data_IF_110440187329
#
_entry.id   IF_110440187329
#
_cell.length_a   1.000
_cell.length_b   1.000
_cell.length_c   1.000
_cell.angle_alpha   90.00
_cell.angle_beta   90.00
_cell.angle_gamma   90.00
#
_symmetry.space_group_name_H-M   'P 1'
#
loop_
_entity.id
_entity.type
_entity.pdbx_description
1 polymer ?
#
# COMPACT_ATOMS: atom_id res chain seq x y z
N UNK A 1 -25.01 -11.53 19.72
CA UNK A 1 -24.41 -11.64 21.61
C UNK A 1 -23.74 -12.66 20.86
N UNK A 2 -22.28 -12.20 21.32
CA UNK A 2 -21.11 -12.98 21.53
C UNK A 2 -20.50 -12.71 22.73
N UNK A 3 -20.55 -13.46 23.41
CA UNK A 3 -19.67 -13.37 24.82
C UNK A 3 -18.37 -13.64 24.68
N UNK A 4 -17.51 -12.81 24.81
CA UNK A 4 -16.32 -13.25 25.56
C UNK A 4 -15.75 -13.88 26.95
N UNK A 5 -15.33 -14.81 26.60
CA UNK A 5 -14.77 -15.71 28.05
C UNK A 5 -13.54 -15.41 28.22
N UNK A 6 -13.16 -14.86 29.07
CA UNK A 6 -11.88 -14.96 29.69
C UNK A 6 -11.48 -16.07 30.47
N UNK A 7 -10.15 -16.13 29.86
CA UNK A 7 -9.06 -17.55 30.40
C UNK A 7 -8.17 -16.79 31.49
N UNK A 8 -7.74 -17.11 32.64
CA UNK A 8 -6.85 -16.78 33.02
C UNK A 8 -6.06 -17.67 33.07
N UNK A 9 -4.76 -17.76 33.42
CA UNK A 9 -3.68 -18.74 33.37
C UNK A 9 -3.23 -18.66 34.80
N UNK A 10 -3.17 -20.20 35.19
CA UNK A 10 -2.08 -20.27 35.99
C UNK A 10 -0.61 -21.00 35.50
N UNK A 11 0.03 -20.57 36.18
CA UNK A 11 1.58 -21.46 36.59
C UNK A 11 2.02 -22.05 37.06
N UNK A 12 2.57 -23.29 36.54
CA UNK A 12 3.60 -24.53 37.22
C UNK A 12 4.09 -25.01 36.32
N UNK A 13 5.18 -24.93 37.16
CA UNK A 13 6.49 -25.87 36.85
C UNK A 13 6.61 -26.87 36.56
N UNK A 14 7.76 -27.61 36.06
CA UNK A 14 8.53 -28.15 36.44
C UNK A 14 8.64 -29.22 35.13
N UNK A 15 10.48 -29.42 35.36
CA UNK A 15 11.17 -30.93 34.88
C UNK A 15 11.12 -31.48 33.68
N UNK A 16 12.57 -30.70 32.90
CA UNK A 16 13.14 -31.98 31.94
C UNK A 16 13.99 -33.20 32.30
N UNK A 17 13.34 -34.18 31.18
CA UNK A 17 15.31 -34.95 31.37
C UNK A 17 15.56 -35.00 29.55
N UNK A 18 16.89 -35.14 30.21
CA UNK A 18 17.67 -34.90 28.80
C UNK A 18 17.87 -36.47 28.14
N UNK A 19 18.66 -36.96 26.75
CA UNK A 19 18.61 -37.66 26.26
C UNK A 19 19.28 -39.22 26.15
N UNK A 20 18.76 -39.79 25.13
CA UNK A 20 19.48 -41.22 24.60
C UNK A 20 19.71 -41.43 23.39
N UNK A 21 20.98 -41.52 23.13
CA UNK A 21 21.60 -42.03 21.48
C UNK A 21 21.04 -43.22 20.81
N UNK A 22 21.41 -42.53 19.52
CA UNK A 22 21.85 -43.69 18.58
C UNK A 22 21.48 -44.91 18.14
N UNK A 23 20.98 -45.29 17.17
CA UNK A 23 21.10 -46.43 16.49
C UNK A 23 20.91 -45.82 14.48
N UNK A 24 21.98 -46.05 13.85
CA UNK A 24 22.03 -46.59 12.13
C UNK A 24 21.58 -47.85 11.87
N UNK A 25 20.95 -47.51 10.65
CA UNK A 25 20.98 -48.38 9.16
C UNK A 25 20.17 -47.79 7.95
N UNK A 26 21.22 -48.29 6.89
CA UNK A 26 21.22 -48.00 5.77
C UNK A 26 20.28 -49.25 5.10
N UNK A 27 19.48 -48.83 4.29
CA UNK A 27 19.48 -49.50 3.16
C UNK A 27 18.76 -48.94 2.16
N UNK A 28 18.97 -48.94 0.80
CA UNK A 28 18.89 -48.84 -0.56
C UNK A 28 18.27 -49.46 -0.92
N UNK A 29 16.91 -48.41 -2.00
CA UNK A 29 16.37 -48.88 -3.47
C UNK A 29 16.18 -48.01 -4.22
N UNK A 30 16.60 -47.88 -5.47
CA UNK A 30 16.04 -47.39 -6.62
C UNK A 30 15.41 -48.18 -7.25
N UNK A 31 15.06 -47.65 -8.46
CA UNK A 31 13.48 -47.06 -9.16
C UNK A 31 13.36 -48.03 -10.12
N UNK A 32 12.35 -47.62 -10.75
CA UNK A 32 11.45 -48.00 -11.94
C UNK A 32 11.25 -46.61 -12.90
N UNK A 33 12.14 -46.70 -13.99
CA UNK A 33 11.10 -45.69 -14.87
C UNK A 33 10.79 -46.27 -16.15
N UNK A 34 9.49 -45.93 -16.03
CA UNK A 34 8.29 -46.14 -17.06
C UNK A 34 7.93 -44.99 -18.23
N UNK A 35 8.57 -45.25 -19.36
CA UNK A 35 8.50 -44.63 -20.28
C UNK A 35 6.88 -44.47 -20.85
N UNK A 36 6.31 -44.07 -21.08
CA UNK A 36 4.78 -43.43 -22.19
C UNK A 36 4.98 -42.66 -23.12
N UNK A 37 4.93 -43.14 -24.77
CA UNK A 37 5.18 -43.20 -25.68
C UNK A 37 4.20 -41.71 -26.43
N UNK A 38 4.46 -41.24 -27.48
CA UNK A 38 3.54 -39.80 -27.47
C UNK A 38 2.97 -40.57 -28.99
N UNK A 39 1.58 -40.06 -29.20
CA UNK A 39 0.93 -40.38 -30.28
C UNK A 39 0.62 -39.20 -30.79
N UNK A 40 0.73 -38.37 -31.99
CA UNK A 40 0.41 -37.37 -32.30
C UNK A 40 -0.61 -37.64 -33.67
N UNK A 41 -1.73 -37.45 -33.29
CA UNK A 41 -3.01 -37.16 -34.28
C UNK A 41 -3.00 -35.34 -34.89
N UNK A 42 -2.73 -35.63 -36.28
CA UNK A 42 -3.17 -34.95 -37.32
C UNK A 42 -4.40 -34.59 -37.29
N UNK A 43 -5.20 -33.72 -37.37
CA UNK A 43 -6.33 -33.39 -38.15
C UNK A 43 -6.19 -32.31 -39.02
N UNK A 44 -6.18 -32.22 -40.22
CA UNK A 44 -6.18 -31.49 -41.11
C UNK A 44 -7.60 -30.66 -41.41
N UNK A 45 -8.17 -29.69 -41.18
CA UNK A 45 -9.33 -29.52 -41.79
C UNK A 45 -9.00 -28.35 -42.92
N UNK A 46 -9.64 -28.27 -44.10
CA UNK A 46 -9.66 -27.72 -45.26
C UNK A 46 -10.06 -26.04 -45.68
N UNK A 47 -9.82 -24.99 -45.71
CA UNK A 47 -10.09 -23.65 -45.92
C UNK A 47 -11.04 -23.98 -47.10
N UNK A 48 -12.49 -23.66 -47.31
CA UNK A 48 -13.22 -22.36 -48.28
C UNK A 48 -13.28 -21.41 -48.69
N UNK A 49 -12.81 -21.05 -49.56
CA UNK A 49 -12.74 -19.21 -50.05
C UNK A 49 -13.92 -18.99 -51.11
N UNK A 50 -14.86 -18.03 -49.82
CA UNK A 50 -15.70 -17.47 -50.69
C UNK A 50 -15.37 -16.02 -50.74
N UNK A 51 -14.80 -15.18 -51.76
CA UNK A 51 -14.39 -13.84 -52.20
C UNK A 51 -15.61 -13.42 -52.91
N UNK A 52 -15.90 -11.94 -52.52
CA UNK A 52 -16.73 -10.65 -52.78
C UNK A 52 -16.09 -9.72 -53.35
N UNK A 53 -16.06 -8.96 -54.36
CA UNK A 53 -15.18 -7.55 -54.41
C UNK A 53 -15.23 -6.60 -53.91
N UNK A 54 -13.77 -5.82 -54.08
CA UNK A 54 -13.58 -4.59 -53.64
C UNK A 54 -14.09 -3.49 -54.60
N UNK A 55 -14.58 -2.09 -54.22
CA UNK A 55 -14.61 -0.96 -54.75
C UNK A 55 -13.69 0.08 -53.90
N UNK A 56 -12.86 0.43 -55.06
CA UNK A 56 -12.01 1.65 -55.00
C UNK A 56 -12.80 2.83 -54.10
N UNK A 57 -12.40 3.38 -53.26
CA UNK A 57 -12.37 4.70 -52.97
C UNK A 57 -10.78 5.29 -52.24
N UNK A 58 -9.45 5.50 -52.79
CA UNK A 58 -8.75 6.61 -52.74
C UNK A 58 -9.40 7.93 -51.88
N UNK A 59 -8.63 7.41 -50.66
CA UNK A 59 -8.37 9.18 -50.29
C UNK A 59 -7.05 9.00 -49.58
N UNK A 60 -5.82 9.67 -50.03
CA UNK A 60 -4.64 9.97 -49.25
C UNK A 60 -4.38 10.99 -47.63
N UNK A 61 -4.39 10.11 -47.16
CA UNK A 61 -4.29 10.47 -46.12
C UNK A 61 -3.00 10.59 -45.70
N UNK A 62 -2.10 11.70 -45.70
CA UNK A 62 -0.69 11.88 -44.94
C UNK A 62 -0.48 11.38 -43.68
N UNK A 63 0.08 10.36 -43.21
CA UNK A 63 0.76 9.96 -41.99
C UNK A 63 2.19 10.73 -41.31
N UNK A 64 1.57 12.16 -40.73
CA UNK A 64 2.56 12.89 -39.80
C UNK A 64 2.72 11.42 -38.86
N UNK A 65 4.06 11.14 -38.77
CA UNK A 65 4.61 10.76 -37.46
C UNK A 65 4.94 11.37 -36.63
N UNK A 66 3.76 10.98 -35.62
CA UNK A 66 3.71 11.62 -33.98
C UNK A 66 4.39 11.13 -33.64
N UNK A 67 5.84 11.47 -33.57
CA UNK A 67 6.60 11.04 -32.26
C UNK A 67 5.83 11.61 -31.05
N UNK A 68 5.11 10.87 -30.03
CA UNK A 68 5.25 11.11 -28.47
C UNK A 68 5.84 11.35 -28.17
N UNK A 69 6.69 12.39 -27.81
CA UNK A 69 7.03 12.98 -26.45
C UNK A 69 6.09 12.77 -25.42
N UNK A 70 5.89 11.93 -24.35
CA UNK A 70 5.52 12.21 -23.47
C UNK A 70 6.32 13.30 -22.29
N UNK A 71 6.13 14.67 -22.83
CA UNK A 71 6.11 15.47 -22.11
C UNK A 71 5.42 15.52 -20.63
N UNK A 72 5.91 15.31 -19.66
CA UNK A 72 5.05 15.19 -18.70
C UNK A 72 4.99 17.04 -17.99
N UNK A 73 4.10 17.72 -18.63
CA UNK A 73 3.84 18.78 -18.68
C UNK A 73 2.98 19.07 -16.83
N UNK A 74 4.36 19.44 -16.35
CA UNK A 74 3.79 20.20 -14.79
C UNK A 74 2.65 21.44 -15.35
N UNK A 75 1.54 20.83 -15.22
CA UNK A 75 0.71 22.27 -15.27
C UNK A 75 0.63 23.33 -14.24
N UNK A 76 1.91 24.20 -14.72
CA UNK A 76 1.73 25.43 -13.75
C UNK A 76 -0.14 26.59 -13.82
N UNK A 77 -0.99 25.44 -13.49
CA UNK A 77 -2.42 25.65 -13.60
C UNK A 77 -2.04 26.49 -12.09
N UNK A 78 -2.26 28.36 -12.94
CA UNK A 78 -2.55 29.38 -11.91
C UNK A 78 -3.76 28.71 -10.96
N UNK A 79 -3.92 28.87 -10.59
CA UNK A 79 -5.36 28.37 -9.40
C UNK A 79 -6.37 29.96 -10.16
N UNK A 80 -6.89 29.56 -10.85
CA UNK A 80 -8.22 30.45 -11.19
C UNK A 80 -9.33 30.29 -10.24
N UNK A 81 -9.27 30.99 -9.02
CA UNK A 81 -10.25 30.94 -8.30
C UNK A 81 -11.51 31.68 -8.81
N UNK A 82 -12.74 30.93 -9.03
CA UNK A 82 -13.78 31.16 -9.34
C UNK A 82 -14.45 31.64 -8.18
N UNK A 83 -14.96 32.89 -8.66
CA UNK A 83 -15.77 33.44 -7.07
C UNK A 83 -16.98 32.78 -7.37
N UNK A 84 -17.28 31.97 -6.64
CA UNK A 84 -18.84 31.78 -5.78
C UNK A 84 -18.54 31.21 -4.01
N UNK A 85 -19.11 32.21 -3.54
CA UNK A 85 -19.68 32.57 -2.08
C UNK A 85 -18.39 32.07 -1.39
N UNK A 86 -17.43 32.80 -0.53
CA UNK A 86 -16.31 32.46 0.15
C UNK A 86 -16.01 31.94 0.97
N UNK A 87 -15.69 30.79 0.97
CA UNK A 87 -15.30 30.10 1.97
C UNK A 87 -13.62 29.61 1.72
N UNK A 88 -13.20 30.66 2.02
CA UNK A 88 -11.90 30.78 1.29
C UNK A 88 -10.67 29.81 2.36
N UNK A 89 -10.52 28.58 2.08
CA UNK A 89 -9.62 27.63 2.99
C UNK A 89 -8.65 27.95 3.72
N UNK A 90 -8.64 28.04 5.24
CA UNK A 90 -7.53 28.15 6.06
C UNK A 90 -6.26 27.62 5.19
N UNK A 91 -5.82 28.95 5.50
CA UNK A 91 -4.05 28.75 4.53
C UNK A 91 -2.98 29.66 5.08
N UNK A 92 -2.02 29.46 5.40
CA UNK A 92 -0.60 30.11 6.03
C UNK A 92 -0.08 30.55 4.80
N UNK A 93 0.04 32.31 4.07
CA UNK A 93 0.60 33.24 3.63
C UNK A 93 2.24 32.60 3.54
N UNK A 94 2.79 32.43 4.74
CA UNK A 94 4.16 32.49 5.43
C UNK A 94 4.78 30.89 4.14
N UNK A 95 4.04 30.14 4.04
CA UNK A 95 4.60 29.45 3.85
C UNK A 95 3.99 29.06 2.10
N UNK A 96 3.46 29.45 1.59
CA UNK A 96 2.88 29.65 -0.21
C UNK A 96 3.22 30.87 -0.41
N UNK A 97 3.63 31.96 0.18
CA UNK A 97 4.45 33.56 -0.39
C UNK A 97 5.91 32.99 -0.60
N UNK A 98 6.60 31.59 0.13
CA UNK A 98 7.57 31.65 -0.15
C UNK A 98 8.46 31.33 -1.31
N UNK A 99 9.70 32.30 -1.46
CA UNK A 99 10.26 31.86 -3.14
C UNK A 99 11.71 31.14 -2.78
N UNK A 100 11.91 30.96 -1.93
CA UNK A 100 13.41 30.35 -1.58
C UNK A 100 12.36 29.08 -0.26
N UNK A 101 13.66 27.82 0.13
CA UNK A 101 13.94 26.90 0.61
C UNK A 101 14.10 27.40 2.01
N UNK A 102 15.31 28.79 2.06
CA UNK A 102 15.02 29.75 3.36
C UNK A 102 13.66 30.32 3.48
N UNK A 103 13.68 30.74 2.88
CA UNK A 103 11.95 31.18 3.44
C UNK A 103 11.44 30.41 4.25
N UNK A 104 10.99 29.25 3.55
CA UNK A 104 10.44 28.55 4.12
C UNK A 104 10.73 28.10 5.80
N UNK A 105 12.19 27.58 5.56
CA UNK A 105 12.82 27.80 7.22
C UNK A 105 12.88 28.75 8.15
N UNK A 106 12.80 29.71 7.39
CA UNK A 106 12.59 30.93 8.57
C UNK A 106 11.38 31.10 8.99
N UNK A 107 10.13 30.96 7.86
CA UNK A 107 9.17 30.62 8.60
C UNK A 107 8.27 29.84 9.34
N UNK A 108 9.17 28.51 9.28
CA UNK A 108 8.83 27.91 10.66
C UNK A 108 9.73 28.37 11.89
N UNK A 109 11.04 28.69 11.69
CA UNK A 109 11.12 29.17 13.26
C UNK A 109 10.68 30.24 13.19
N UNK A 110 10.03 31.20 12.86
CA UNK A 110 8.89 32.69 13.35
C UNK A 110 8.09 31.98 13.75
N UNK A 111 7.33 31.04 13.29
CA UNK A 111 6.00 29.82 13.34
C UNK A 111 6.26 29.51 14.71
N UNK A 112 7.46 29.25 15.12
CA UNK A 112 7.97 28.87 16.90
C UNK A 112 7.79 29.88 17.67
N UNK A 113 8.73 30.88 17.30
CA UNK A 113 9.01 32.39 17.97
C UNK A 113 7.92 33.02 18.47
N UNK A 114 6.61 32.98 17.39
CA UNK A 114 5.37 33.60 17.28
C UNK A 114 4.13 32.95 18.45
N UNK A 115 4.71 31.80 19.26
CA UNK A 115 3.91 30.22 19.79
C UNK A 115 2.70 29.83 18.74
N UNK A 116 3.16 29.64 17.65
CA UNK A 116 1.98 28.71 16.89
C UNK A 116 2.46 28.07 16.21
N UNK A 117 3.58 27.18 16.63
CA UNK A 117 4.25 26.07 16.33
C UNK A 117 4.69 25.13 17.05
N UNK A 118 4.39 24.13 17.70
CA UNK A 118 5.26 23.36 18.72
C UNK A 118 6.58 22.98 18.12
N UNK A 119 7.72 23.51 18.88
CA UNK A 119 9.27 22.98 18.67
C UNK A 119 9.24 21.62 18.07
N UNK A 120 8.55 20.57 18.99
CA UNK A 120 9.32 19.41 18.10
C UNK A 120 8.38 19.28 16.79
N UNK A 121 7.04 19.69 16.27
CA UNK A 121 6.47 19.46 14.94
C UNK A 121 7.56 20.46 14.14
N UNK A 122 8.33 21.51 14.43
CA UNK A 122 9.30 22.39 13.65
C UNK A 122 10.53 21.68 13.15
N UNK A 123 11.11 21.19 14.43
CA UNK A 123 12.01 19.86 14.10
C UNK A 123 11.89 19.02 13.20
N UNK A 124 10.68 18.50 13.00
CA UNK A 124 9.84 17.43 12.23
C UNK A 124 9.81 18.03 10.96
N UNK A 125 9.36 19.44 10.46
CA UNK A 125 9.12 19.71 9.31
C UNK A 125 10.54 20.24 8.66
N UNK A 126 11.48 20.63 9.72
CA UNK A 126 12.93 21.33 9.55
C UNK A 126 13.83 19.97 8.35
N UNK A 127 13.67 19.07 8.90
CA UNK A 127 14.69 17.27 9.27
C UNK A 127 13.52 17.10 7.41
N UNK A 128 12.20 16.96 7.91
CA UNK A 128 11.40 16.86 6.48
C UNK A 128 11.95 17.80 5.07
N UNK A 129 12.02 18.58 5.44
CA UNK A 129 12.77 19.26 4.30
C UNK A 129 13.87 19.04 3.64
N UNK A 130 14.56 18.90 4.71
CA UNK A 130 16.12 18.25 4.14
C UNK A 130 16.32 17.07 3.49
N UNK A 131 15.63 16.24 4.00
CA UNK A 131 15.63 14.91 3.75
C UNK A 131 14.55 15.02 2.36
N UNK A 132 13.73 15.50 1.92
CA UNK A 132 12.71 15.45 0.73
C UNK A 132 13.57 16.24 -0.44
N UNK A 133 14.44 17.56 -0.04
CA UNK A 133 14.82 18.20 -0.76
C UNK A 133 16.34 17.15 -1.38
N UNK A 134 16.94 16.39 -0.82
CA UNK A 134 18.15 15.30 -0.84
C UNK A 134 17.47 14.43 -1.82
N UNK A 135 16.64 13.81 -1.64
CA UNK A 135 16.22 12.76 -2.99
C UNK A 135 15.57 13.21 -3.92
N UNK A 136 14.84 14.15 -3.92
CA UNK A 136 14.81 14.90 -5.33
C UNK A 136 15.67 15.37 -6.19
N UNK A 137 16.40 15.92 -5.51
CA UNK A 137 17.78 16.59 -6.22
C UNK A 137 18.21 15.19 -6.61
N UNK A 138 18.47 14.08 -6.14
CA UNK A 138 18.95 12.75 -6.75
C UNK A 138 18.31 12.05 -7.68
N UNK A 139 17.03 12.55 -7.96
CA UNK A 139 16.10 11.60 -8.89
C UNK A 139 16.94 12.37 -10.70
N UNK A 140 17.14 13.44 -10.44
CA UNK A 140 17.28 14.40 -11.25
C UNK A 140 16.39 15.45 -12.70
N UNK A 141 15.00 15.21 -11.63
CA UNK A 141 13.80 15.70 -12.21
C UNK A 141 13.97 17.24 -12.79
N UNK A 142 14.08 17.71 -13.96
CA UNK A 142 14.33 18.51 -14.57
C UNK A 142 13.15 20.01 -13.19
N UNK A 143 14.15 21.00 -13.13
CA UNK A 143 12.99 21.67 -12.13
C UNK A 143 13.49 21.67 -10.71
N UNK A 144 13.80 20.62 -10.33
CA UNK A 144 14.10 20.04 -9.02
C UNK A 144 13.64 21.24 -8.39
N UNK A 145 14.11 22.11 -8.08
CA UNK A 145 14.14 23.27 -6.64
C UNK A 145 12.28 23.80 -7.30
N UNK A 146 12.13 23.55 -7.89
CA UNK A 146 10.76 24.64 -8.28
C UNK A 146 9.58 23.32 -7.67
N UNK A 147 10.17 22.39 -7.87
CA UNK A 147 8.82 20.46 -7.23
C UNK A 147 9.23 20.81 -5.20
N UNK A 148 10.88 20.85 -5.36
CA UNK A 148 11.18 21.10 -3.79
C UNK A 148 9.93 22.15 -3.11
N UNK A 149 10.19 23.64 -3.41
CA UNK A 149 9.18 24.54 -3.10
C UNK A 149 8.18 24.50 -3.00
N UNK A 150 7.83 24.06 -4.25
CA UNK A 150 5.88 24.16 -4.20
C UNK A 150 5.49 22.73 -3.60
N UNK A 151 6.00 21.80 -3.58
CA UNK A 151 5.69 20.09 -2.45
C UNK A 151 5.89 20.76 -1.10
N UNK A 152 6.81 20.88 -0.92
CA UNK A 152 7.08 21.40 0.69
C UNK A 152 6.67 22.92 1.13
N UNK A 153 6.16 23.79 0.56
CA UNK A 153 5.55 24.76 0.79
C UNK A 153 3.96 24.63 0.81
N UNK A 154 2.86 23.36 -0.02
CA UNK A 154 1.97 23.16 1.13
C UNK A 154 2.10 21.90 1.81
N UNK A 155 3.34 21.21 2.24
CA UNK A 155 3.01 20.21 3.19
C UNK A 155 3.19 20.96 4.51
N UNK A 156 4.11 22.27 4.43
CA UNK A 156 3.88 23.16 5.63
C UNK A 156 3.02 23.60 5.99
N UNK A 157 2.00 24.52 5.03
CA UNK A 157 1.07 24.91 4.97
C UNK A 157 -0.18 23.77 5.31
N UNK A 158 -0.41 23.04 5.28
CA UNK A 158 -1.26 21.65 5.37
C UNK A 158 -0.97 21.69 7.06
N UNK A 159 0.29 21.29 7.26
CA UNK A 159 0.79 20.97 8.64
C UNK A 159 0.62 22.35 9.42
N UNK A 160 0.43 23.27 9.11
CA UNK A 160 0.33 24.34 10.14
C UNK A 160 -1.03 24.39 10.14
N UNK A 161 -1.87 24.45 9.20
CA UNK A 161 -3.69 24.62 9.57
C UNK A 161 -3.72 23.56 10.65
N UNK A 162 -3.71 22.39 9.94
CA UNK A 162 -3.66 21.68 11.14
C UNK A 162 -3.76 21.61 12.64
N UNK A 163 -2.17 21.68 12.85
CA UNK A 163 -1.90 22.40 13.92
C UNK A 163 -2.82 23.66 14.94
N UNK A 164 -3.08 24.45 14.24
CA UNK A 164 -4.07 25.41 14.78
C UNK A 164 -5.39 25.14 14.51
N UNK A 165 -5.97 24.28 13.47
CA UNK A 165 -7.18 23.64 13.87
C UNK A 165 -7.05 22.30 13.04
N UNK A 166 -7.04 21.40 14.31
CA UNK A 166 -7.00 19.89 13.85
C UNK A 166 -8.05 19.18 13.52
N UNK A 167 -8.01 18.67 12.30
CA UNK A 167 -9.01 17.33 11.91
C UNK A 167 -8.89 16.63 12.64
N UNK A 168 -10.14 15.69 12.48
CA UNK A 168 -10.46 15.04 13.44
C UNK A 168 -11.62 13.72 12.48
N UNK A 169 -10.45 12.70 12.76
CA UNK A 169 -10.63 11.10 11.67
C UNK A 169 -12.14 10.96 12.27
N UNK A 170 -12.97 10.48 10.85
CA UNK A 170 -14.29 9.75 11.48
C UNK A 170 -13.73 8.54 11.59
N UNK A 171 -14.36 7.20 11.71
CA UNK A 171 -13.51 5.92 11.77
C UNK A 171 -13.65 4.98 10.38
N UNK A 172 -14.74 5.57 9.19
CA UNK A 172 -14.31 5.29 8.17
C UNK A 172 -14.25 6.74 7.70
N UNK A 173 -12.96 7.04 7.20
CA UNK A 173 -13.00 8.64 6.83
C UNK A 173 -12.70 8.16 5.05
N UNK A 174 -12.99 9.29 4.42
CA UNK A 174 -13.45 8.98 2.93
C UNK A 174 -12.19 10.51 2.71
N UNK A 175 -11.54 9.94 1.68
CA UNK A 175 -10.84 11.26 0.70
C UNK A 175 -11.29 12.44 0.37
N UNK A 176 -10.74 13.61 1.14
CA UNK A 176 -10.90 15.00 0.84
C UNK A 176 -10.44 15.49 -0.42
N UNK A 177 -11.27 15.66 -1.44
CA UNK A 177 -10.52 16.35 -2.86
C UNK A 177 -11.45 17.32 -3.04
N UNK A 178 -12.11 18.10 -2.11
CA UNK A 178 -12.63 19.64 -1.97
C UNK A 178 -13.18 19.91 -0.77
N UNK A 179 -12.78 21.31 -0.36
CA UNK A 179 -12.36 22.55 -1.22
C UNK A 179 -10.38 22.28 -1.85
N UNK A 180 -9.82 21.30 -0.94
CA UNK A 180 -8.58 21.05 -1.07
C UNK A 180 -8.38 19.53 -1.48
N UNK A 181 -7.97 19.08 -2.63
CA UNK A 181 -7.30 18.25 -3.31
C UNK A 181 -6.48 17.48 -2.33
N UNK A 182 -6.68 16.68 -1.32
CA UNK A 182 -5.61 16.01 -0.67
C UNK A 182 -5.21 14.70 -0.76
N UNK A 183 -5.77 14.02 -2.00
CA UNK A 183 -5.20 12.75 -2.83
C UNK A 183 -4.27 13.29 -3.37
N UNK A 184 -4.50 13.91 -5.02
CA UNK A 184 -3.71 15.00 -5.83
C UNK A 184 -2.03 15.58 -5.51
N UNK A 185 -2.30 16.27 -4.01
CA UNK A 185 -1.03 16.78 -3.16
C UNK A 185 -0.39 15.41 -2.70
N UNK A 186 -0.92 14.41 -1.95
CA UNK A 186 0.05 13.31 -1.71
C UNK A 186 0.41 12.68 -3.25
N UNK A 187 0.16 12.22 -4.00
CA UNK A 187 0.59 11.86 -5.27
C UNK A 187 1.82 12.97 -5.60
N UNK A 188 1.14 14.24 -5.79
CA UNK A 188 2.26 15.20 -6.44
C UNK A 188 3.66 15.15 -5.65
N UNK A 189 3.42 14.38 -4.17
CA UNK A 189 4.74 14.62 -3.24
C UNK A 189 5.41 13.34 -3.05
N UNK A 190 4.93 12.12 -3.32
CA UNK A 190 5.07 11.27 -3.39
C UNK A 190 6.55 11.12 -5.22
N UNK A 191 5.22 11.44 -6.23
CA UNK A 191 6.14 11.34 -7.32
C UNK A 191 7.66 11.35 -7.56
N UNK A 192 7.47 12.48 -7.42
CA UNK A 192 9.51 12.68 -7.61
C UNK A 192 10.33 11.79 -6.78
N UNK A 193 9.67 10.93 -5.70
CA UNK A 193 10.73 10.05 -5.00
C UNK A 193 10.87 8.67 -5.32
N UNK A 194 9.81 8.57 -6.66
CA UNK A 194 9.97 7.16 -7.32
C UNK A 194 10.74 6.93 -8.70
N UNK A 195 11.79 6.08 -8.96
CA UNK A 195 12.37 6.12 -9.84
C UNK A 195 11.54 4.90 -10.69
N UNK A 196 10.78 5.42 -11.65
CA UNK A 196 9.82 4.57 -12.72
C UNK A 196 10.55 3.43 -13.71
N UNK A 197 11.81 3.77 -13.63
CA UNK A 197 12.55 3.14 -14.54
C UNK A 197 12.86 1.94 -13.82
N UNK A 198 13.24 1.78 -12.44
CA UNK A 198 13.32 0.66 -11.75
C UNK A 198 11.99 0.43 -10.72
N UNK A 199 10.81 0.52 -10.86
CA UNK A 199 9.37 -0.01 -10.65
C UNK A 199 8.77 -0.64 -11.46
N UNK A 200 7.75 -1.92 -10.54
CA UNK A 200 7.25 -2.74 -11.34
C UNK A 200 6.07 -3.05 -10.57
N UNK A 201 4.88 -3.43 -11.63
CA UNK A 201 3.56 -3.66 -11.25
C UNK A 201 4.02 -5.07 -11.66
N UNK A 202 3.51 -6.27 -10.55
CA UNK A 202 3.67 -7.95 -10.81
C UNK A 202 1.98 -7.78 -11.18
N UNK A 203 1.97 -9.50 -11.88
CA UNK A 203 0.33 -9.53 -12.88
C UNK A 203 -0.57 -8.87 -12.63
N UNK A 204 -0.60 -7.69 -13.36
CA UNK A 204 -1.46 -6.40 -13.64
C UNK A 204 -2.16 -6.85 -14.17
N UNK A 205 -2.61 -8.07 -14.93
CA UNK A 205 -3.88 -8.40 -15.07
C UNK A 205 -4.19 -9.04 -14.30
N UNK A 206 -4.27 -9.41 -12.99
CA UNK A 206 -5.07 -9.97 -11.97
C UNK A 206 -5.92 -8.55 -11.62
N UNK A 207 -4.82 -6.99 -11.65
CA UNK A 207 -5.36 -5.99 -11.38
C UNK A 207 -7.03 -5.53 -12.46
N UNK A 208 -6.93 -5.97 -13.36
CA UNK A 208 -8.05 -5.78 -14.46
C UNK A 208 -9.36 -7.09 -14.05
N UNK A 209 -8.67 -8.07 -13.64
CA UNK A 209 -9.97 -9.20 -13.38
C UNK A 209 -10.32 -8.73 -11.74
N UNK A 210 -9.98 -7.67 -10.95
CA UNK A 210 -10.34 -7.63 -9.84
C UNK A 210 -11.18 -6.11 -10.24
N UNK A 211 -10.96 -5.34 -10.81
CA UNK A 211 -11.50 -4.41 -11.34
C UNK A 211 -13.19 -4.84 -11.99
N UNK A 212 -12.76 -5.93 -12.74
CA UNK A 212 -14.62 -6.48 -13.26
C UNK A 212 -15.26 -7.05 -12.16
N UNK A 213 -14.58 -7.73 -10.95
CA UNK A 213 -15.29 -7.93 -9.64
C UNK A 213 -15.64 -7.10 -9.15
N UNK A 214 -15.22 -5.68 -8.50
CA UNK A 214 -15.93 -4.59 -8.07
C UNK A 214 -16.89 -3.95 -8.96
N UNK A 215 -16.86 -4.08 -10.21
CA UNK A 215 -18.15 -3.36 -11.52
C UNK A 215 -19.31 -4.84 -11.54
N UNK A 216 -19.16 -5.81 -10.99
CA UNK A 216 -19.91 -6.76 -10.42
C UNK A 216 -20.99 -6.60 -9.18
N UNK A 217 -20.38 -6.13 -8.62
CA UNK A 217 -20.98 -5.41 -7.18
C UNK A 217 -19.64 -6.48 -5.78
N UNK A 218 -19.13 -7.34 -6.33
CA UNK A 218 -18.52 -7.91 -5.60
C UNK A 218 -17.42 -6.93 -4.52
N UNK A 219 -17.04 -7.70 -3.55
CA UNK A 219 -15.82 -7.17 -2.76
C UNK A 219 -14.67 -7.66 -2.68
N UNK A 220 -13.61 -7.13 -2.68
CA UNK A 220 -12.11 -7.20 -2.51
C UNK A 220 -11.81 -6.81 -1.67
N UNK A 221 -10.67 -8.14 -1.25
CA UNK A 221 -9.90 -7.57 0.08
C UNK A 221 -8.48 -7.61 -0.25
N UNK A 222 -7.51 -6.62 -0.14
CA UNK A 222 -6.03 -7.10 -0.53
C UNK A 222 -5.48 -7.34 0.69
N UNK A 223 -5.24 -8.55 1.17
CA UNK A 223 -3.79 -9.01 1.88
C UNK A 223 -2.65 -8.64 1.61
N UNK A 224 -2.02 -7.55 2.67
CA UNK A 224 -0.76 -7.38 1.99
C UNK A 224 0.29 -7.18 3.13
N UNK A 225 1.53 -7.23 2.93
CA UNK A 225 2.71 -6.89 3.73
C UNK A 225 2.74 -5.27 3.78
N UNK A 226 3.15 -4.75 5.02
CA UNK A 226 2.75 -3.64 5.07
C UNK A 226 5.02 -2.62 5.71
N UNK A 227 5.44 -1.47 4.67
CA UNK A 227 6.60 -0.97 5.29
C UNK A 227 6.59 0.26 5.51
N UNK A 228 5.82 1.17 4.82
CA UNK A 228 5.68 2.02 5.61
C UNK A 228 4.57 3.05 5.35
N UNK A 229 4.79 4.33 5.85
CA UNK A 229 3.52 5.26 5.90
C UNK A 229 2.95 5.51 4.71
N UNK A 230 4.10 5.40 3.48
CA UNK A 230 3.65 5.83 2.08
C UNK A 230 2.53 4.66 1.63
N UNK A 231 2.99 3.53 1.75
CA UNK A 231 2.43 2.44 0.96
C UNK A 231 0.92 3.00 0.38
N UNK A 232 0.22 3.87 0.92
CA UNK A 232 -0.96 3.71 0.11
C UNK A 232 -1.03 4.52 -0.74
N UNK A 233 0.19 5.71 -0.69
CA UNK A 233 0.33 6.70 -1.97
C UNK A 233 1.32 5.98 -2.76
N UNK A 234 1.97 5.14 -2.49
CA UNK A 234 2.64 3.84 -4.12
C UNK A 234 1.78 2.71 -4.36
N UNK A 235 1.13 2.81 -3.77
CA UNK A 235 0.21 1.53 -4.25
C UNK A 235 -0.72 2.35 -5.19
N UNK A 236 -1.22 3.46 -4.98
CA UNK A 236 -2.09 4.31 -5.92
C UNK A 236 -1.34 4.72 -6.26
N UNK A 237 0.13 5.56 -6.94
CA UNK A 237 0.77 5.57 -7.55
C UNK A 237 1.02 4.92 -8.80
N UNK A 238 1.43 3.73 -8.48
CA UNK A 238 1.88 2.70 -9.43
C UNK A 238 0.51 2.11 -10.21
N UNK A 239 -0.86 2.76 -9.83
CA UNK A 239 -2.08 2.05 -10.17
C UNK A 239 -2.93 2.76 -11.20
N UNK A 240 -2.40 4.15 -11.33
CA UNK A 240 -3.20 5.53 -11.55
C UNK A 240 -3.41 5.42 -12.92
N UNK A 241 -2.60 5.14 -13.62
CA UNK A 241 -2.49 5.22 -15.30
C UNK A 241 -3.43 4.14 -15.75
N UNK A 242 -3.61 3.13 -15.26
CA UNK A 242 -4.07 1.40 -15.87
C UNK A 242 -5.16 1.08 -14.84
N UNK A 243 -5.50 1.49 -13.48
CA UNK A 243 -6.69 1.17 -12.96
C UNK A 243 -6.87 2.12 -11.64
N UNK A 244 -7.16 3.23 -12.11
CA UNK A 244 -7.48 4.25 -11.74
C UNK A 244 -8.31 4.67 -10.71
N UNK A 245 -9.17 3.56 -11.05
CA UNK A 245 -10.54 3.36 -9.92
C UNK A 245 -10.42 2.70 -9.05
N UNK A 246 -9.20 1.47 -9.23
CA UNK A 246 -8.38 0.89 -7.97
C UNK A 246 -7.78 1.70 -6.92
N UNK A 247 -6.61 2.62 -7.65
CA UNK A 247 -6.00 3.72 -7.15
C UNK A 247 -6.66 5.08 -6.26
N UNK A 248 -8.27 5.15 -6.77
CA UNK A 248 -8.73 6.04 -6.08
C UNK A 248 -9.72 5.46 -4.86
N UNK A 249 -9.89 4.84 -4.94
CA UNK A 249 -11.33 3.72 -4.20
C UNK A 249 -10.97 2.96 -3.31
N UNK A 250 -9.42 1.84 -3.09
CA UNK A 250 -9.07 1.81 -2.00
C UNK A 250 -9.19 2.20 -0.53
N UNK A 251 -9.86 1.12 0.32
CA UNK A 251 -9.72 1.85 1.65
C UNK A 251 -8.84 1.09 2.49
N UNK A 252 -8.12 2.10 2.69
CA UNK A 252 -6.77 1.26 3.67
C UNK A 252 -7.05 1.40 5.16
N UNK A 253 -7.19 0.09 5.91
CA UNK A 253 -7.24 -0.02 7.20
C UNK A 253 -5.77 0.34 8.19
N UNK A 254 -5.54 1.68 8.85
CA UNK A 254 -4.79 2.41 8.97
C UNK A 254 -4.83 2.73 10.29
N UNK A 255 -3.86 2.42 11.46
CA UNK A 255 -3.83 2.90 12.42
C UNK A 255 -3.45 4.17 12.88
N UNK A 256 -3.20 4.39 14.39
CA UNK A 256 -3.62 5.29 14.85
C UNK A 256 -2.60 6.63 14.39
N UNK A 257 -1.44 5.99 14.25
CA UNK A 257 -0.35 7.31 14.44
C UNK A 257 -0.65 8.18 12.88
N UNK A 258 -0.68 7.66 11.89
CA UNK A 258 -1.23 8.72 10.59
C UNK A 258 -1.98 9.31 10.47
N UNK A 259 -2.92 9.22 11.53
CA UNK A 259 -4.12 10.14 11.82
C UNK A 259 -3.84 10.93 13.21
N UNK A 260 -2.95 10.87 13.50
CA UNK A 260 -2.46 11.67 14.97
C UNK A 260 -1.12 12.19 14.66
N UNK A 261 -0.32 12.05 14.13
CA UNK A 261 0.89 12.69 13.82
C UNK A 261 0.58 13.67 12.32
N UNK A 262 1.39 14.62 13.32
CA UNK A 262 0.97 15.95 12.45
C UNK A 262 1.50 16.03 10.67
N UNK A 263 2.69 15.23 10.96
CA UNK A 263 3.48 15.10 9.59
C UNK A 263 2.87 14.17 8.76
N UNK A 264 2.05 13.69 9.21
CA UNK A 264 1.32 12.51 8.19
C UNK A 264 -0.17 12.44 8.13
N UNK A 265 -0.78 13.52 8.82
CA UNK A 265 -2.46 13.87 8.69
C UNK A 265 -2.79 14.27 7.24
N UNK A 266 -2.35 15.51 7.04
CA UNK A 266 -2.42 15.95 5.53
C UNK A 266 -2.50 14.63 4.04
N UNK A 267 -1.58 14.27 4.38
CA UNK A 267 -1.50 12.74 3.67
C UNK A 267 -2.21 12.17 3.55
N UNK A 268 -3.35 11.98 5.17
CA UNK A 268 -4.25 10.55 5.44
C UNK A 268 -5.15 11.30 5.05
N UNK A 269 -5.61 12.45 4.94
CA UNK A 269 -6.86 13.42 4.58
C UNK A 269 -7.11 12.94 2.88
N UNK A 270 -6.08 12.90 2.17
CA UNK A 270 -6.00 12.71 0.74
C UNK A 270 -6.22 10.59 0.72
N UNK A 271 -6.50 10.36 1.68
CA UNK A 271 -6.43 8.55 1.86
C UNK A 271 -8.19 7.92 2.22
N UNK A 272 -8.79 7.26 1.53
CA UNK A 272 -9.84 6.37 2.41
C UNK A 272 -9.55 5.39 3.32
N UNK A 273 -10.02 5.78 4.75
CA UNK A 273 -9.52 5.13 5.94
C UNK A 273 -10.40 4.33 6.35
N UNK A 274 -10.07 2.97 7.16
CA UNK A 274 -10.35 2.58 8.37
C UNK A 274 -9.67 2.85 9.91
N UNK A 275 -10.07 3.92 10.26
CA UNK A 275 -9.09 3.97 11.46
C UNK A 275 -9.13 2.91 12.60
N UNK A 276 -8.30 2.53 12.91
CA UNK A 276 -7.98 1.48 13.92
C UNK A 276 -6.82 1.62 15.20
N UNK A 277 -6.71 1.22 16.18
CA UNK A 277 -5.84 0.76 17.20
C UNK A 277 -5.31 -0.30 17.10
N UNK A 278 -4.22 -0.40 16.84
CA UNK A 278 -3.16 -1.93 16.83
C UNK A 278 -3.30 -2.26 18.19
N UNK A 279 -3.30 -4.06 17.78
CA UNK A 279 -3.93 -4.42 19.05
C UNK A 279 -2.47 -4.88 19.78
N UNK A 280 -1.59 -4.62 19.97
CA UNK A 280 0.04 -4.77 19.75
C UNK A 280 0.08 -3.48 20.82
N UNK A 281 -0.73 -2.51 20.69
CA UNK A 281 -0.52 -0.91 21.33
C UNK A 281 -1.88 -0.62 22.04
N UNK A 282 -2.59 -2.02 22.08
CA UNK A 282 -3.82 -1.67 23.18
C UNK A 282 -3.61 -1.36 24.64
N UNK A 283 -2.49 -1.72 25.02
CA UNK A 283 -2.66 -1.68 26.83
C UNK A 283 -1.30 -0.63 27.04
N UNK A 284 -0.53 -0.23 25.68
CA UNK A 284 0.37 0.89 26.25
C UNK A 284 -0.05 1.81 27.18
N UNK A 285 -1.12 2.34 27.18
CA UNK A 285 -1.86 3.51 28.06
C UNK A 285 -3.06 2.62 28.46
N UNK A 286 -3.57 2.23 29.52
CA UNK A 286 -4.21 1.75 29.66
C UNK A 286 -5.76 2.54 30.18
N UNK A 287 -5.17 3.72 30.48
CA UNK A 287 -6.39 4.76 30.96
C UNK A 287 -6.98 4.52 29.68
N UNK A 288 -6.57 4.45 28.44
CA UNK A 288 -7.03 4.67 27.01
C UNK A 288 -7.94 3.28 26.32
N UNK A 289 -6.99 2.37 27.46
CA UNK A 289 -7.47 0.95 27.00
C UNK A 289 -9.07 0.61 26.23
N UNK A 290 -10.20 0.87 27.06
CA UNK A 290 -11.29 1.00 27.10
C UNK A 290 -12.21 1.78 25.76
N UNK A 291 -11.41 3.21 25.82
CA UNK A 291 -11.38 3.92 24.48
C UNK A 291 -11.21 3.72 23.46
N UNK A 292 -9.71 2.75 23.20
CA UNK A 292 -9.50 2.66 21.95
C UNK A 292 -10.13 1.01 21.35
N UNK A 293 -10.45 0.39 22.71
CA UNK A 293 -11.76 -0.65 22.02
C UNK A 293 -12.92 -0.42 21.11
N UNK A 294 -13.34 0.48 22.05
CA UNK A 294 -14.94 0.84 22.01
C UNK A 294 -14.71 1.47 20.40
N UNK A 295 -13.41 2.43 19.92
CA UNK A 295 -13.01 3.26 18.76
C UNK A 295 -12.84 1.92 17.96
N UNK A 296 -12.39 0.70 18.12
CA UNK A 296 -11.85 -0.69 17.28
C UNK A 296 -13.46 -0.91 16.86
N UNK A 297 -14.46 -1.35 17.74
CA UNK A 297 -15.60 -2.12 17.23
C UNK A 297 -16.07 -1.16 16.90
N UNK A 298 -15.76 0.45 16.43
CA UNK A 298 -16.99 1.01 15.88
C UNK A 298 -16.42 1.04 14.51
N UNK A 299 -15.12 1.20 14.15
CA UNK A 299 -14.88 0.88 12.87
C UNK A 299 -15.12 -0.31 12.15
N UNK A 300 -15.20 -1.73 12.93
CA UNK A 300 -15.14 -2.95 12.65
C UNK A 300 -16.87 -2.81 12.12
N UNK A 301 -17.92 -2.70 12.65
CA UNK A 301 -19.22 -1.96 12.08
C UNK A 301 -19.02 -1.40 10.86
N UNK A 302 -18.68 -0.07 11.07
CA UNK A 302 -17.99 0.42 9.30
C UNK A 302 -17.50 -0.28 8.04
N UNK A 303 -17.16 -1.27 8.75
CA UNK A 303 -16.27 -2.42 7.53
C UNK A 303 -17.02 -3.28 7.09
N UNK A 304 -18.08 -3.59 8.37
CA UNK A 304 -19.52 -4.51 8.01
C UNK A 304 -20.08 -3.90 6.61
N UNK A 305 -20.45 -2.75 7.31
CA UNK A 305 -21.59 -1.84 6.38
C UNK A 305 -21.17 -1.61 5.48
N UNK A 306 -19.29 -1.25 4.72
CA UNK A 306 -18.92 -1.21 3.87
C UNK A 306 -19.42 -2.24 3.09
N UNK A 307 -18.92 -3.78 3.32
CA UNK A 307 -18.97 -4.87 2.51
C UNK A 307 -19.96 -5.50 2.08
N UNK A 308 -21.45 -4.94 2.99
CA UNK A 308 -22.45 -5.43 2.93
C UNK A 308 -23.14 -4.27 1.73
N UNK A 309 -22.38 -3.52 1.85
CA UNK A 309 -23.15 -2.54 0.39
C UNK A 309 -22.00 -3.12 -1.02
N UNK A 310 -21.14 -3.68 -0.85
CA UNK A 310 -20.53 -4.12 -2.53
C UNK A 310 -19.83 -3.43 -2.81
N UNK A 311 -19.03 -3.53 -3.89
CA UNK A 311 -17.89 -2.93 -4.68
C UNK A 311 -17.03 -2.25 -4.10
N UNK A 312 -16.80 -2.69 -2.94
CA UNK A 312 -15.69 -2.31 -1.99
C UNK A 312 -13.90 -2.77 -2.01
N UNK A 313 -13.33 -1.58 -2.08
CA UNK A 313 -11.79 -3.02 -2.12
C UNK A 313 -10.90 -2.18 -0.55
N UNK A 314 -10.79 -3.13 -0.28
CA UNK A 314 -10.09 -3.08 1.41
C UNK A 314 -8.72 -3.61 1.04
N UNK A 315 -7.55 -2.82 1.58
CA UNK A 315 -6.25 -2.95 1.86
C UNK A 315 -6.07 -3.52 3.40
N UNK A 316 -5.59 -4.09 3.66
CA UNK A 316 -5.12 -4.36 5.03
C UNK A 316 -3.68 -5.50 5.30
N UNK A 317 -3.06 -4.87 6.36
CA UNK A 317 -1.68 -5.67 6.55
C UNK A 317 -2.08 -6.46 7.82
N UNK A 318 -2.32 -8.24 7.45
CA UNK A 318 -2.75 -8.86 8.42
C UNK A 318 -1.53 -9.04 10.39
N UNK A 319 -0.38 -8.42 9.59
CA UNK A 319 0.88 -8.73 10.64
C UNK A 319 0.47 -7.56 11.70
N UNK A 320 -0.50 -6.68 11.70
CA UNK A 320 -0.54 -5.29 12.29
C UNK A 320 0.22 -4.48 12.74
N UNK A 321 1.81 -4.31 11.64
CA UNK A 321 2.18 -3.71 12.00
C UNK A 321 3.58 -3.50 10.58
N UNK A 322 4.05 -2.56 10.56
CA UNK A 322 5.30 -2.44 9.85
C UNK A 322 6.06 -3.49 9.49
N UNK A 323 6.45 -4.32 8.14
CA UNK A 323 7.90 -5.33 8.36
C UNK A 323 9.31 -4.32 9.02
N UNK A 324 9.72 -5.35 8.84
CA UNK A 324 11.23 -4.69 9.76
C UNK A 324 12.54 -5.33 9.08
N UNK A 325 13.74 -4.68 9.14
CA UNK A 325 14.74 -5.66 8.49
C UNK A 325 15.22 -6.25 9.39
N UNK A 326 15.43 -7.65 9.16
CA UNK A 326 16.22 -9.14 9.94
C UNK A 326 17.03 -8.52 10.97
N UNK A 327 17.39 -8.63 12.55
CA UNK A 327 18.24 -7.75 13.09
C UNK A 327 19.97 -8.36 12.69
N UNK A 328 20.20 -9.41 12.53
CA UNK A 328 21.41 -10.02 12.03
C UNK A 328 21.52 -9.71 10.02
N UNK A 329 20.68 -10.27 9.32
CA UNK A 329 21.09 -10.47 7.78
C UNK A 329 20.85 -8.91 7.24
N UNK A 330 19.70 -7.83 8.12
CA UNK A 330 19.38 -6.38 7.68
C UNK A 330 18.88 -6.80 7.01
N UNK A 331 18.48 -7.94 6.13
CA UNK A 331 17.40 -7.84 4.82
C UNK A 331 15.79 -7.45 5.29
N UNK A 332 14.79 -7.12 4.50
CA UNK A 332 13.69 -6.70 4.71
C UNK A 332 12.69 -8.31 3.77
N UNK A 333 11.42 -8.52 4.85
CA UNK A 333 10.96 -9.49 4.97
C UNK A 333 9.29 -8.89 5.49
N UNK A 334 8.56 -9.86 4.86
CA UNK A 334 7.28 -9.57 5.10
C UNK A 334 7.63 -10.01 6.54
N UNK A 335 6.24 -9.20 7.52
CA UNK A 335 6.02 -9.87 8.77
C UNK A 335 5.28 -10.85 8.67
N UNK A 336 5.32 -11.76 9.36
CA UNK A 336 4.48 -13.06 9.32
C UNK A 336 2.81 -12.02 9.89
N UNK A 337 1.88 -12.77 9.09
CA UNK A 337 0.37 -12.85 9.26
C UNK A 337 -0.31 -12.85 10.32
N UNK A 338 -0.82 -12.26 11.09
CA UNK A 338 -1.89 -13.11 12.50
C UNK A 338 -3.16 -13.68 11.79
N UNK A 339 -3.24 -15.11 12.09
CA UNK A 339 -4.25 -15.91 11.91
C UNK A 339 -5.56 -15.54 12.22
N UNK A 340 -5.64 -14.60 13.32
CA UNK A 340 -6.91 -14.01 13.99
C UNK A 340 -7.15 -12.58 13.00
N UNK A 341 -6.14 -12.13 12.93
CA UNK A 341 -6.57 -11.11 11.80
C UNK A 341 -7.11 -11.85 10.63
N UNK A 342 -6.54 -12.42 9.67
CA UNK A 342 -6.61 -13.13 8.68
C UNK A 342 -8.33 -13.27 8.48
N UNK A 343 -8.65 -14.20 9.68
CA UNK A 343 -9.90 -15.16 9.83
C UNK A 343 -11.00 -14.21 9.68
N UNK A 344 -10.57 -13.16 10.82
CA UNK A 344 -11.98 -12.06 11.15
C UNK A 344 -11.88 -11.38 9.69
N UNK A 345 -11.46 -10.77 9.11
CA UNK A 345 -11.48 -10.43 7.73
C UNK A 345 -12.28 -11.26 7.09
N UNK A 346 -11.76 -12.56 6.63
CA UNK A 346 -12.21 -13.64 5.41
C UNK A 346 -13.91 -13.92 6.55
N UNK A 347 -14.38 -14.10 7.65
CA UNK A 347 -15.33 -14.44 8.23
C UNK A 347 -16.47 -12.44 8.25
N UNK A 348 -15.59 -11.44 7.80
CA UNK A 348 -16.38 -10.33 7.21
C UNK A 348 -16.98 -10.11 6.13
N UNK A 349 -16.39 -11.07 4.79
CA UNK A 349 -16.44 -10.97 3.67
C UNK A 349 -17.76 -12.08 3.32
N UNK A 350 -17.48 -13.26 3.77
CA UNK A 350 -18.84 -14.35 4.15
C UNK A 350 -19.95 -14.00 4.44
N UNK A 351 -19.65 -13.20 5.36
CA UNK A 351 -21.33 -12.68 6.16
C UNK A 351 -21.85 -11.71 5.75
N UNK A 352 -21.15 -10.66 4.64
CA UNK A 352 -21.55 -9.67 4.21
C UNK A 352 -22.97 -9.86 3.09
N UNK A 353 -23.21 -11.13 2.73
CA UNK A 353 -24.47 -10.89 2.00
C UNK A 353 -23.81 -10.90 0.55
N UNK A 354 -22.98 -10.40 0.01
CA UNK A 354 -21.94 -9.99 -1.18
C UNK A 354 -20.88 -10.66 -1.64
N UNK A 355 -20.93 -11.36 -2.55
CA UNK A 355 -19.63 -12.27 -2.36
C UNK A 355 -18.67 -11.28 -2.69
N UNK A 356 -17.60 -12.22 -2.23
CA UNK A 356 -16.06 -11.71 -1.28
C UNK A 356 -15.09 -12.29 -2.22
N UNK A 357 -13.90 -11.70 -2.51
CA UNK A 357 -12.64 -12.16 -2.88
C UNK A 357 -11.59 -11.76 -2.05
N UNK A 358 -10.52 -12.76 -1.57
CA UNK A 358 -8.87 -12.26 -0.70
C UNK A 358 -8.26 -12.38 -1.97
N UNK A 359 -7.31 -11.39 -2.27
CA UNK A 359 -5.93 -11.46 -3.28
C UNK A 359 -4.82 -11.36 -2.28
N UNK A 360 -3.95 -11.67 -2.19
CA UNK A 360 -2.55 -11.50 -1.73
C UNK A 360 -1.79 -10.66 -2.52
N UNK A 361 -1.15 -9.72 -1.97
CA UNK A 361 -0.81 -8.26 -2.50
C UNK A 361 0.56 -8.17 -1.48
N UNK A 362 2.00 -8.33 -1.91
CA UNK A 362 3.05 -7.78 -2.13
C UNK A 362 3.25 -6.32 -2.45
N UNK A 363 3.88 -5.64 -1.62
CA UNK A 363 4.80 -4.25 -1.60
C UNK A 363 5.52 -4.24 -1.05
N UNK A 364 6.79 -3.35 -2.22
CA UNK A 364 7.98 -3.58 -1.79
C UNK A 364 8.39 -1.66 -1.86
N UNK A 365 8.73 -0.73 -0.83
CA UNK A 365 8.72 0.25 -1.37
C UNK A 365 9.72 0.78 0.17
N UNK A 366 9.85 -0.28 1.37
CA UNK A 366 11.02 0.26 2.34
C UNK A 366 12.25 1.60 2.17
N UNK A 367 12.62 1.57 0.80
CA UNK A 367 13.91 2.04 0.05
C UNK A 367 13.26 3.71 0.53
N UNK A 368 12.54 3.94 -0.30
CA UNK A 368 12.07 5.29 -0.32
C UNK A 368 11.73 5.83 0.94
N UNK A 369 11.38 5.30 1.89
CA UNK A 369 10.93 5.79 3.35
C UNK A 369 11.31 4.97 4.21
N UNK A 370 12.50 4.20 4.39
CA UNK A 370 12.56 3.39 5.56
C UNK A 370 12.05 3.57 7.20
N UNK A 371 11.57 2.38 7.75
CA UNK A 371 11.39 2.71 8.90
C UNK A 371 12.97 2.91 9.64
N UNK A 372 12.92 3.90 10.86
CA UNK A 372 13.78 4.42 11.55
C UNK A 372 14.09 3.11 12.37
N UNK A 373 15.04 2.63 12.51
CA UNK A 373 15.33 1.18 13.88
C UNK A 373 14.95 1.04 15.13
N UNK A 374 14.37 2.27 15.82
CA UNK A 374 13.60 2.23 17.13
C UNK A 374 12.27 3.26 16.47
N UNK A 375 11.12 2.92 17.33
CA UNK A 375 10.82 3.65 16.99
C UNK A 375 9.96 4.20 18.48
N UNK A 376 10.47 5.72 18.35
CA UNK A 376 10.01 6.65 19.31
C UNK A 376 8.45 6.69 19.45
N UNK A 377 8.17 6.66 20.78
CA UNK A 377 6.77 7.00 21.06
C UNK A 377 6.29 8.40 20.96
N UNK A 378 6.77 9.12 20.85
CA UNK A 378 6.67 10.27 20.58
C UNK A 378 6.43 10.73 19.18
N UNK A 379 5.42 11.59 19.25
CA UNK A 379 5.31 12.28 17.85
C UNK A 379 6.14 13.28 16.94
N UNK A 380 6.32 12.40 15.97
CA UNK A 380 7.66 13.47 14.83
C UNK A 380 8.99 12.69 14.55
N UNK A 381 8.25 11.17 14.69
CA UNK A 381 9.31 10.04 14.08
C UNK A 381 10.23 10.33 13.00
N UNK A 382 11.69 10.63 13.17
CA UNK A 382 12.58 11.22 12.21
C UNK A 382 12.32 10.50 10.47
N UNK A 383 11.86 10.84 9.51
CA UNK A 383 11.63 10.05 8.31
C UNK A 383 12.77 10.62 7.42
N UNK A 384 13.44 8.99 6.85
CA UNK A 384 14.68 9.32 5.90
C UNK A 384 13.84 9.06 5.01
N UNK A 385 13.84 10.16 3.61
CA UNK A 385 13.48 9.81 2.46
C UNK A 385 14.64 9.39 1.33
N UNK A 386 14.43 9.18 0.38
CA UNK A 386 15.40 8.33 -0.51
C UNK A 386 14.14 8.79 -1.87
N UNK A 387 14.92 8.67 -3.10
CA UNK A 387 14.73 8.55 -4.72
C UNK A 387 14.90 6.89 -5.01
N UNK A 388 14.01 6.57 -4.99
CA UNK A 388 14.57 4.28 -5.23
C UNK A 388 13.10 3.73 -6.13
N UNK A 389 13.50 2.90 -6.78
CA UNK A 389 12.89 1.99 -7.47
C UNK A 389 11.67 1.26 -6.15
N UNK A 390 10.55 1.07 -6.72
CA UNK A 390 9.42 0.61 -5.63
C UNK A 390 8.78 -0.69 -7.10
N UNK A 391 7.66 -1.33 -5.51
CA UNK A 391 6.71 -2.11 -6.32
C UNK A 391 5.46 -2.85 -5.88
N UNK A 392 4.74 -3.28 -6.37
CA UNK A 392 3.59 -3.69 -6.39
C UNK A 392 3.14 -5.57 -6.56
N UNK A 393 2.78 -6.37 -6.19
CA UNK A 393 3.05 -7.51 -7.07
C UNK A 393 1.51 -8.66 -6.50
N UNK A 394 0.85 -8.64 -7.06
CA UNK A 394 -0.81 -8.99 -6.54
C UNK A 394 -0.77 -10.91 -6.74
N UNK A 395 -1.15 -11.71 -6.30
CA UNK A 395 -0.66 -13.11 -6.95
C UNK A 395 -2.64 -13.44 -7.11
N UNK A 396 -3.06 -14.64 -7.61
CA UNK A 396 -4.39 -15.02 -7.65
C UNK A 396 -4.87 -15.01 -6.47
N UNK A 397 -6.53 -15.01 -5.84
CA UNK A 397 -7.51 -14.98 -5.42
C UNK A 397 -6.96 -16.56 -4.29
N UNK A 398 -7.36 -16.43 -3.08
CA UNK A 398 -6.87 -17.51 -2.56
C UNK A 398 -8.37 -18.07 -1.60
N UNK A 399 -8.69 -18.95 -2.32
CA UNK A 399 -10.03 -19.49 -1.55
C UNK A 399 -10.08 -20.37 -0.29
N UNK A 400 -10.67 -20.04 0.28
CA UNK A 400 -10.86 -20.98 1.89
C UNK A 400 -11.39 -21.86 1.39
N UNK A 401 -11.92 -22.55 1.40
CA UNK A 401 -12.29 -23.94 1.05
C UNK A 401 -11.68 -24.62 0.24
N UNK A 402 -11.33 -24.04 -0.82
CA UNK A 402 -9.97 -25.01 -1.15
C UNK A 402 -8.75 -25.57 -0.89
N UNK A 403 -7.92 -24.48 0.39
CA UNK A 403 -7.09 -24.50 1.17
C UNK A 403 -7.15 -25.46 2.85
N UNK A 404 -8.56 -24.88 3.05
CA UNK A 404 -8.53 -25.41 4.56
C UNK A 404 -10.02 -25.36 4.86
N UNK A 405 -11.02 -25.72 3.78
CA UNK A 405 -12.22 -26.16 3.72
C UNK A 405 -12.80 -27.56 4.86
N UNK A 406 -11.58 -28.39 4.80
CA UNK A 406 -11.74 -30.17 5.00
C UNK A 406 -10.98 -29.74 7.04
N UNK A 407 -10.30 -28.68 7.39
CA UNK A 407 -9.90 -28.29 8.29
C UNK A 407 -11.29 -27.90 9.81
N UNK A 408 -10.68 -28.25 10.87
CA UNK A 408 -11.29 -27.44 12.02
C UNK A 408 -10.56 -26.55 12.36
N UNK A 409 -11.53 -25.50 12.91
CA UNK A 409 -10.70 -24.28 13.83
C UNK A 409 -9.72 -24.75 15.31
N UNK A 410 -8.36 -24.70 15.49
CA UNK A 410 -8.01 -23.67 14.98
C UNK A 410 -6.87 -23.73 14.22
N UNK A 411 -7.22 -24.99 13.30
CA UNK A 411 -6.12 -25.32 12.24
C UNK A 411 -6.38 -24.60 11.30
N UNK A 412 -7.76 -24.80 10.50
CA UNK A 412 -7.90 -24.48 9.44
C UNK A 412 -7.59 -22.74 9.21
N UNK A 413 -7.73 -21.64 9.99
CA UNK A 413 -7.28 -20.24 9.88
C UNK A 413 -5.76 -20.04 10.05
N UNK A 414 -5.11 -20.42 10.65
CA UNK A 414 -3.47 -21.26 10.04
C UNK A 414 -3.06 -21.13 9.23
N UNK A 415 -3.91 -22.49 8.67
CA UNK A 415 -3.49 -22.73 6.81
C UNK A 415 -3.95 -22.31 6.13
N UNK A 416 -5.01 -21.58 5.91
CA UNK A 416 -5.54 -20.90 5.06
C UNK A 416 -4.83 -18.99 5.24
N UNK A 417 -4.49 -18.96 6.64
CA UNK A 417 -3.34 -17.82 6.79
C UNK A 417 -2.10 -18.09 6.56
N UNK A 418 -1.66 -19.07 6.58
CA UNK A 418 -0.08 -19.47 6.16
C UNK A 418 -0.01 -19.36 4.31
N UNK A 419 -0.91 -19.82 3.91
CA UNK A 419 -1.32 -20.02 2.46
C UNK A 419 -1.32 -18.40 1.94
N UNK A 420 -1.69 -17.43 1.94
CA UNK A 420 -1.91 -15.89 2.11
C UNK A 420 -0.55 -15.12 1.92
N UNK A 421 0.17 -15.51 3.51
CA UNK A 421 1.57 -15.32 3.24
C UNK A 421 2.74 -15.60 2.73
N UNK A 422 2.25 -16.87 2.52
CA UNK A 422 3.41 -17.71 1.43
C UNK A 422 3.34 -17.18 -0.02
N UNK A 423 2.18 -16.97 -0.09
CA UNK A 423 1.96 -16.27 -1.81
C UNK A 423 2.39 -14.64 -1.41
N UNK A 424 2.22 -13.98 -0.54
CA UNK A 424 3.15 -12.58 -0.11
C UNK A 424 4.37 -12.25 -0.72
N UNK A 425 4.96 -13.70 0.19
CA UNK A 425 6.34 -13.63 0.21
C UNK A 425 6.96 -14.33 -1.03
N UNK A 426 6.31 -14.86 -1.81
CA UNK A 426 6.84 -15.31 -3.25
C UNK A 426 6.72 -14.14 -4.06
N UNK A 427 5.24 -13.57 -4.17
CA UNK A 427 5.87 -11.91 -5.11
C UNK A 427 6.49 -11.06 -4.48
N UNK A 428 6.56 -10.52 -3.17
CA UNK A 428 7.89 -10.51 -2.42
C UNK A 428 8.76 -10.19 -2.79
N UNK A 429 9.81 -11.93 -2.98
CA UNK A 429 10.72 -12.44 -3.49
C UNK A 429 11.11 -11.52 -4.69
N UNK A 430 10.04 -11.74 -6.01
CA UNK A 430 10.11 -11.27 -7.07
C UNK A 430 10.43 -10.07 -7.45
N UNK A 431 9.57 -9.39 -6.83
CA UNK A 431 9.88 -7.32 -6.47
C UNK A 431 11.48 -7.29 -6.23
N UNK A 432 11.36 -8.15 -5.22
CA UNK A 432 12.88 -7.78 -4.69
C UNK A 432 13.85 -8.15 -5.66
N UNK A 433 14.19 -9.27 -6.71
CA UNK A 433 15.08 -9.77 -7.70
C UNK A 433 14.91 -8.43 -8.31
N UNK A 434 13.52 -7.77 -9.21
CA UNK A 434 13.72 -7.06 -10.28
C UNK A 434 14.36 -5.72 -9.71
N UNK A 435 14.18 -4.94 -8.74
CA UNK A 435 14.39 -3.76 -8.29
C UNK A 435 15.64 -3.75 -7.70
N UNK A 436 16.20 -4.93 -6.91
CA UNK A 436 17.66 -4.65 -6.74
C UNK A 436 18.40 -5.35 -7.62
N UNK A 437 17.95 -5.55 -9.42
CA UNK A 437 19.00 -6.03 -10.14
C UNK A 437 19.28 -6.92 -10.43
N UNK A 438 18.37 -8.22 -9.86
CA UNK A 438 18.83 -9.65 -9.78
C UNK A 438 17.60 -9.77 -10.62
N UNK A 439 17.78 -9.30 -11.60
CA UNK A 439 16.96 -9.37 -13.11
C UNK A 439 16.74 -10.83 -13.60
N UNK A 440 15.88 -11.69 -13.99
CA UNK A 440 16.38 -12.81 -15.17
C UNK A 440 15.46 -14.01 -14.50
N UNK A 441 15.49 -15.21 -14.50
CA UNK A 441 14.63 -16.37 -14.43
C UNK A 441 14.13 -16.38 -13.02
N UNK A 442 14.81 -15.55 -12.04
CA UNK A 442 14.69 -15.41 -10.43
C UNK A 442 13.49 -14.49 -10.10
N UNK A 443 13.27 -13.26 -11.16
CA UNK A 443 12.25 -12.11 -10.82
C UNK A 443 11.24 -12.38 -11.84
N UNK A 444 11.61 -13.34 -12.95
CA UNK A 444 10.22 -13.78 -13.96
C UNK A 444 10.01 -15.41 -13.97
N UNK A 445 9.00 -16.05 -13.31
CA UNK A 445 8.54 -17.11 -13.31
C UNK A 445 7.31 -17.25 -14.55
N UNK A 446 7.16 -18.48 -14.76
CA UNK A 446 5.60 -18.41 -15.50
C UNK A 446 4.41 -17.84 -14.42
N UNK A 447 4.52 -18.17 -13.66
CA UNK A 447 3.06 -17.71 -12.43
C UNK A 447 3.32 -16.68 -12.19
N UNK A 448 4.54 -15.72 -12.56
CA UNK A 448 4.77 -14.32 -12.40
C UNK A 448 5.18 -13.50 -13.34
N UNK A 449 4.49 -12.38 -14.04
CA UNK A 449 4.60 -11.39 -14.54
C UNK A 449 4.84 -10.05 -14.58
N UNK A 450 6.07 -9.76 -14.36
CA UNK A 450 6.40 -8.44 -14.29
C UNK A 450 6.37 -7.29 -15.79
N UNK A 451 5.95 -5.91 -15.10
CA UNK A 451 5.93 -4.90 -16.36
C UNK A 451 6.60 -3.59 -15.37
N UNK A 452 6.96 -2.85 -16.06
CA UNK A 452 6.92 -1.19 -15.83
C UNK A 452 5.45 -0.47 -15.86
N UNK A 453 5.53 0.16 -14.91
CA UNK A 453 4.25 0.99 -15.06
C UNK A 453 3.43 1.23 -15.67
N UNK A 454 4.72 2.04 -16.63
CA UNK A 454 4.78 3.28 -17.83
C UNK A 454 5.08 2.58 -19.29
N UNK A 455 4.82 1.12 -19.04
CA UNK A 455 5.01 0.43 -20.80
C UNK A 455 3.85 0.37 -21.46
#
# INVERSE_FOLDING_TARGET
>A
MLILSSFSSSSSSSHMPKPLSSFSSTTSCVPAIVKASAAVTNVCFAATSRLFPISCLRSSVKMRKLRCAVFCSYSTAAIAVSTSENHELPHSPAFLDARTGEDLLSAIRKAVEDEKLPLNVAEGMEELYHNYRNAVLRSGVPKADEIILYNMALVFDRVFVDVKDSFEFSPHHKAIREPFDYYTFGQNYIRPLVDFRSSYVGNISVFGEIEEKLKQGDNVVLMSNHQSEADPAIIALLLELKHTYIAENIIYVAGDRVITDPLCKPFSMGRNLLCVYSKKHMNDDPELAEMKKRANTRSLKEMALLLRAGSKIIWIAPSGGRDRPDAVTKEWYPAPFDASAGDNMRRLVEHAGVPGHIYPLAILCHDIMPLPPQVEKNIGEKRVISFHGTGISVAPKIDFHEVAGALVDPEAKMVYTKALYDSVNQQYNVLNAAIHGKQGLEASTPSVSLSQPWQ
#
